data_IF_029383418091
#
_entry.id   IF_029383418091
#
_cell.length_a   1.000
_cell.length_b   1.000
_cell.length_c   1.000
_cell.angle_alpha   90.00
_cell.angle_beta   90.00
_cell.angle_gamma   90.00
#
_symmetry.space_group_name_H-M   'P 1'
#
loop_
_entity.id
_entity.type
_entity.pdbx_description
1 polymer ?
#
# COMPACT_ATOMS: atom_id res chain seq x y z
N UNK A 1 62.69 1.85 4.65
CA UNK A 1 61.43 1.08 4.37
C UNK A 1 60.38 1.31 5.50
N UNK A 2 59.31 2.04 5.24
CA UNK A 2 58.00 2.01 5.93
C UNK A 2 57.15 1.97 5.07
N UNK A 3 56.01 0.92 6.11
CA UNK A 3 55.03 -0.15 5.27
C UNK A 3 54.05 1.88 4.97
N UNK A 4 53.50 1.79 3.68
CA UNK A 4 52.43 2.67 3.78
C UNK A 4 50.79 1.93 3.78
N UNK A 5 50.39 2.62 5.15
CA UNK A 5 49.03 2.28 5.44
C UNK A 5 48.04 3.03 4.58
N UNK A 6 47.15 2.31 3.83
CA UNK A 6 46.13 2.63 2.53
C UNK A 6 45.17 2.66 3.34
N UNK A 7 44.61 3.50 3.34
CA UNK A 7 43.44 4.11 4.40
C UNK A 7 42.32 4.16 3.54
N UNK A 8 40.92 2.85 3.70
CA UNK A 8 40.05 2.39 3.19
C UNK A 8 39.34 3.93 3.38
N UNK A 9 39.09 4.59 2.72
CA UNK A 9 37.64 6.05 2.77
C UNK A 9 36.34 4.81 2.44
N UNK A 10 35.76 4.42 3.67
CA UNK A 10 34.31 4.48 2.52
C UNK A 10 33.70 5.26 2.03
N UNK A 11 33.82 5.26 0.77
CA UNK A 11 32.92 6.32 -0.13
C UNK A 11 31.55 6.12 0.48
N UNK A 12 30.97 6.73 1.18
CA UNK A 12 29.54 7.51 1.22
C UNK A 12 29.13 7.70 0.53
N UNK A 13 28.44 6.90 -0.28
CA UNK A 13 27.33 7.31 -1.71
C UNK A 13 26.26 7.95 -1.01
N UNK A 14 26.66 9.37 -1.57
CA UNK A 14 25.63 10.32 -1.14
C UNK A 14 24.25 9.81 -2.05
N UNK A 15 23.24 8.73 -1.66
CA UNK A 15 22.21 9.04 -3.04
C UNK A 15 21.09 9.69 -2.59
N UNK A 16 20.79 10.88 -3.11
CA UNK A 16 20.14 11.58 -2.60
C UNK A 16 18.25 10.67 -3.17
N UNK A 17 17.80 11.24 -1.91
CA UNK A 17 17.10 10.14 -1.28
C UNK A 17 15.81 11.01 -1.64
N UNK A 18 14.86 10.40 -2.46
CA UNK A 18 13.58 10.73 -2.98
C UNK A 18 12.48 10.68 -2.06
N UNK A 19 11.64 11.32 -1.39
CA UNK A 19 10.46 10.95 -0.37
C UNK A 19 9.47 9.48 -0.91
N UNK A 20 9.01 8.46 0.12
CA UNK A 20 8.40 7.75 -0.17
C UNK A 20 7.04 7.72 0.63
N UNK A 21 5.83 6.54 0.09
CA UNK A 21 4.47 5.74 0.95
C UNK A 21 4.84 5.40 1.95
N UNK A 22 3.09 5.30 2.89
CA UNK A 22 3.75 4.61 3.93
C UNK A 22 3.05 2.95 3.50
N UNK A 23 4.16 2.36 3.88
CA UNK A 23 4.59 1.01 3.54
C UNK A 23 3.42 0.09 3.73
N UNK A 24 3.63 -1.36 2.78
CA UNK A 24 2.72 -2.22 1.99
C UNK A 24 1.92 -2.90 3.91
N UNK A 25 2.53 -3.59 4.38
CA UNK A 25 1.99 -3.55 5.60
C UNK A 25 1.91 -3.61 6.69
N UNK A 26 2.02 -2.10 6.93
CA UNK A 26 1.27 -1.08 7.72
C UNK A 26 0.20 -0.75 6.74
N UNK A 27 -0.15 -0.92 5.48
CA UNK A 27 -1.52 -0.61 5.03
C UNK A 27 -2.78 -1.61 5.35
N UNK A 28 -1.87 -3.15 4.97
CA UNK A 28 -2.36 -4.12 5.43
C UNK A 28 -3.28 -4.10 6.95
N UNK A 29 -2.41 -3.75 8.08
CA UNK A 29 -2.76 -3.49 9.44
C UNK A 29 -3.67 -2.22 9.69
N UNK A 30 -3.79 -1.46 8.82
CA UNK A 30 -4.88 -0.55 9.03
C UNK A 30 -6.13 -0.75 8.43
N UNK A 31 -6.25 -1.07 7.32
CA UNK A 31 -7.55 -1.88 6.94
C UNK A 31 -7.78 -3.04 7.74
N UNK A 32 -6.64 -3.94 8.37
CA UNK A 32 -7.53 -5.06 8.89
C UNK A 32 -8.13 -4.44 10.26
N UNK A 33 -7.89 -3.47 10.84
CA UNK A 33 -8.31 -2.65 12.34
C UNK A 33 -9.62 -1.86 11.55
N UNK A 34 -9.46 -1.02 10.54
CA UNK A 34 -10.61 -0.41 10.10
C UNK A 34 -12.00 -1.21 9.90
N UNK A 35 -12.10 -1.99 9.81
CA UNK A 35 -13.16 -3.68 9.50
C UNK A 35 -13.85 -3.40 10.78
N UNK A 36 -13.55 -2.97 12.30
CA UNK A 36 -13.71 -2.60 13.15
C UNK A 36 -14.02 -1.81 13.77
N UNK A 37 -14.07 -0.77 12.89
CA UNK A 37 -14.66 0.66 13.57
C UNK A 37 -15.83 1.17 12.57
N UNK A 38 -16.02 0.57 11.52
CA UNK A 38 -17.52 0.31 10.81
C UNK A 38 -18.72 0.20 11.62
N UNK A 39 -19.32 0.94 11.44
CA UNK A 39 -20.06 0.76 12.70
C UNK A 39 -21.42 -0.23 11.89
N UNK A 40 -21.46 -1.67 12.53
CA UNK A 40 -22.32 -2.29 11.73
C UNK A 40 -23.85 -2.14 12.65
N UNK A 41 -24.19 -1.10 13.17
CA UNK A 41 -25.57 -1.12 13.58
C UNK A 41 -26.43 -0.42 11.99
N UNK A 42 -25.52 0.74 11.43
CA UNK A 42 -26.00 1.29 10.29
C UNK A 42 -25.58 1.07 9.24
N UNK A 43 -24.73 0.44 9.06
CA UNK A 43 -23.63 -0.36 7.89
C UNK A 43 -23.45 -1.97 8.40
N UNK A 44 -24.90 -2.58 8.10
CA UNK A 44 -24.95 -4.19 8.23
C UNK A 44 -23.69 -4.75 6.57
N UNK A 45 -24.22 -4.28 6.01
CA UNK A 45 -23.97 -4.72 4.51
C UNK A 45 -22.42 -4.26 4.24
N UNK A 46 -22.25 -3.26 4.33
CA UNK A 46 -20.78 -2.82 4.25
C UNK A 46 -20.01 -3.60 5.30
N UNK A 47 -20.32 -3.94 6.40
CA UNK A 47 -19.86 -4.63 7.73
C UNK A 47 -19.49 -6.36 7.27
N UNK A 48 -20.53 -6.48 6.25
CA UNK A 48 -20.79 -8.08 6.30
C UNK A 48 -19.52 -8.11 4.85
N UNK A 49 -19.47 -7.45 4.01
CA UNK A 49 -18.58 -7.45 2.96
C UNK A 49 -17.28 -7.04 3.06
N UNK A 50 -16.25 -6.04 4.02
CA UNK A 50 -14.72 -6.22 4.12
C UNK A 50 -14.52 -7.14 5.40
N UNK A 51 -15.84 -7.48 6.00
CA UNK A 51 -15.18 -8.61 7.45
C UNK A 51 -15.45 -10.16 7.22
N UNK A 52 -16.69 -10.69 6.41
CA UNK A 52 -16.85 -11.72 6.39
C UNK A 52 -16.70 -12.11 4.77
N UNK A 53 -17.28 -12.06 3.79
CA UNK A 53 -17.38 -12.01 2.55
C UNK A 53 -16.13 -12.18 1.55
N UNK A 54 -15.44 -10.92 1.64
CA UNK A 54 -14.47 -10.51 1.40
C UNK A 54 -13.04 -9.99 1.57
N UNK A 55 -13.06 -10.27 3.05
CA UNK A 55 -11.95 -9.86 4.02
C UNK A 55 -10.69 -9.50 3.06
N UNK A 56 -10.21 -10.38 2.23
CA UNK A 56 -8.99 -10.30 1.60
C UNK A 56 -9.13 -9.73 0.58
N UNK A 57 -9.87 -9.32 -0.03
CA UNK A 57 -10.00 -8.39 -1.16
C UNK A 57 -9.46 -7.23 -1.03
N UNK A 58 -10.52 -6.54 0.57
CA UNK A 58 -10.52 -5.40 1.20
C UNK A 58 -8.77 -5.09 1.32
N UNK A 59 -8.55 -6.37 1.98
CA UNK A 59 -7.00 -5.90 2.55
C UNK A 59 -6.12 -6.30 1.38
N UNK A 60 -6.01 -6.60 0.07
CA UNK A 60 -5.28 -6.35 -0.85
C UNK A 60 -4.99 -4.85 -1.28
N UNK A 61 -6.40 -4.67 -1.44
CA UNK A 61 -6.93 -3.59 -2.01
C UNK A 61 -6.21 -2.70 -1.63
N UNK A 62 -5.85 -2.32 -0.12
CA UNK A 62 -5.37 -1.16 0.55
C UNK A 62 -3.77 -0.93 0.49
N UNK A 63 -3.53 -2.03 -0.72
CA UNK A 63 -1.66 -1.46 -1.30
C UNK A 63 -2.09 -1.41 -2.35
N UNK A 64 -3.24 -1.34 -3.28
CA UNK A 64 -3.60 -0.58 -4.74
C UNK A 64 -2.80 0.19 -5.08
N UNK A 65 -2.86 1.33 -4.61
CA UNK A 65 -2.84 2.71 -5.44
C UNK A 65 -1.01 2.87 -5.52
N UNK A 66 -0.37 2.10 -4.41
CA UNK A 66 1.41 1.62 -4.71
C UNK A 66 1.62 1.27 -6.19
N UNK A 67 0.67 0.93 -7.20
CA UNK A 67 1.02 -0.74 -8.23
C UNK A 67 1.70 -0.12 -9.25
N UNK A 68 1.71 1.68 -9.39
CA UNK A 68 2.84 2.44 -10.47
C UNK A 68 4.09 2.61 -10.21
N UNK A 69 4.50 2.85 -8.48
CA UNK A 69 5.88 3.38 -8.51
C UNK A 69 6.96 2.62 -9.27
N UNK A 70 6.82 1.28 -8.96
CA UNK A 70 8.05 0.04 -10.00
C UNK A 70 7.94 -0.02 -11.53
N UNK A 71 6.76 0.66 -11.79
CA UNK A 71 6.67 -0.03 -13.32
C UNK A 71 7.03 1.70 -13.98
N UNK A 72 7.73 1.27 -15.19
CA UNK A 72 8.33 2.61 -15.79
C UNK A 72 7.05 3.10 -16.47
N UNK A 73 7.14 4.41 -16.15
CA UNK A 73 5.85 5.32 -16.54
C UNK A 73 4.10 5.62 -16.35
N UNK A 74 4.04 4.32 -15.47
CA UNK A 74 2.91 4.40 -14.85
C UNK A 74 2.78 5.28 -12.76
N UNK A 75 3.91 5.69 -12.83
CA UNK A 75 3.72 6.36 -11.64
C UNK A 75 3.24 7.08 -10.99
N UNK A 76 2.70 8.33 -12.18
CA UNK A 76 1.26 9.22 -11.62
C UNK A 76 0.28 8.53 -12.20
N UNK A 77 0.07 7.34 -12.51
CA UNK A 77 -1.63 6.50 -12.46
C UNK A 77 -1.60 5.92 -11.61
N UNK A 78 -0.57 5.32 -10.54
CA UNK A 78 -0.68 5.05 -9.43
C UNK A 78 -1.08 5.95 -8.28
N UNK A 79 -0.50 6.91 -8.62
CA UNK A 79 -0.84 8.24 -7.78
C UNK A 79 -2.29 8.52 -7.91
N UNK A 80 -2.79 8.71 -9.16
CA UNK A 80 -4.07 8.99 -9.50
C UNK A 80 -5.23 8.24 -8.27
N UNK A 81 -4.71 6.96 -7.70
CA UNK A 81 -5.57 6.03 -7.55
C UNK A 81 -5.44 5.74 -5.66
N UNK A 82 -4.33 6.97 -5.32
CA UNK A 82 -4.81 7.78 -3.99
C UNK A 82 -5.84 8.31 -3.17
N UNK A 83 -6.44 9.27 -4.72
CA UNK A 83 -7.14 10.09 -4.50
C UNK A 83 -8.17 10.62 -4.47
N UNK A 84 -9.28 11.35 -3.83
CA UNK A 84 -10.85 11.23 -3.98
C UNK A 84 -11.08 11.08 -5.33
N UNK A 85 -10.44 11.97 -6.50
CA UNK A 85 -11.18 11.77 -7.61
C UNK A 85 -11.46 10.58 -8.00
N UNK A 86 -10.81 9.86 -8.05
CA UNK A 86 -10.98 8.34 -8.66
C UNK A 86 -11.73 7.41 -7.61
N UNK A 87 -11.43 7.56 -6.63
CA UNK A 87 -12.46 7.03 -5.81
C UNK A 87 -13.70 7.21 -6.17
N UNK A 88 -13.98 8.27 -6.23
CA UNK A 88 -15.57 8.62 -7.11
C UNK A 88 -15.72 8.04 -8.27
N UNK A 89 -14.82 8.10 -9.00
CA UNK A 89 -14.75 7.83 -10.51
C UNK A 89 -15.03 6.28 -10.06
N UNK A 90 -14.53 5.25 -9.58
CA UNK A 90 -14.68 4.10 -9.27
C UNK A 90 -16.15 4.01 -8.75
N UNK A 91 -16.77 4.33 -7.63
CA UNK A 91 -17.87 4.05 -7.06
C UNK A 91 -18.87 4.75 -8.38
N UNK A 92 -18.43 5.42 -9.54
CA UNK A 92 -19.71 6.20 -10.33
C UNK A 92 -19.92 5.04 -11.38
N UNK A 93 -18.43 4.20 -11.39
CA UNK A 93 -18.59 3.19 -12.45
C UNK A 93 -19.27 1.89 -11.91
N UNK A 94 -18.57 1.57 -10.54
CA UNK A 94 -19.80 0.80 -9.45
C UNK A 94 -21.67 1.31 -9.99
N UNK A 95 -21.52 2.47 -9.84
CA UNK A 95 -23.33 2.71 -9.90
C UNK A 95 -23.35 2.59 -10.95
N UNK A 96 -23.08 2.77 -12.23
CA UNK A 96 -23.78 3.05 -13.65
C UNK A 96 -23.52 1.41 -14.60
N UNK A 97 -22.70 1.05 -13.60
CA UNK A 97 -22.45 -0.64 -14.51
C UNK A 97 -23.13 -1.81 -13.87
N UNK A 98 -23.16 -1.73 -12.47
CA UNK A 98 -23.39 -2.95 -11.58
C UNK A 98 -24.60 -2.63 -11.13
N UNK A 99 -26.20 -2.30 -11.47
CA UNK A 99 -27.44 -2.16 -10.51
C UNK A 99 -27.77 -3.15 -9.11
N UNK A 100 -28.39 -2.40 -8.56
CA UNK A 100 -28.88 -3.95 -7.67
C UNK A 100 -29.81 -4.19 -7.77
N UNK A 101 -29.94 -5.90 -7.20
CA UNK A 101 -29.19 -6.62 -6.34
C UNK A 101 -27.79 -6.48 -7.00
N UNK A 102 -26.41 -6.28 -6.41
CA UNK A 102 -25.68 -6.44 -6.44
C UNK A 102 -25.23 -8.18 -6.85
N UNK A 103 -24.36 -8.37 -8.08
CA UNK A 103 -23.71 -9.59 -8.19
C UNK A 103 -22.46 -9.62 -7.86
N UNK A 104 -21.92 -11.11 -7.49
CA UNK A 104 -20.68 -11.50 -6.96
C UNK A 104 -19.30 -10.41 -7.37
N UNK A 105 -19.32 -10.50 -8.61
CA UNK A 105 -18.51 -9.35 -9.41
C UNK A 105 -18.79 -7.94 -8.58
N UNK A 106 -19.85 -7.39 -8.71
CA UNK A 106 -20.14 -6.05 -7.92
C UNK A 106 -19.68 -5.82 -6.58
N UNK A 107 -20.22 -7.15 -5.84
CA UNK A 107 -19.47 -7.12 -4.33
C UNK A 107 -18.27 -6.85 -4.00
N UNK A 108 -17.48 -7.52 -5.07
CA UNK A 108 -15.97 -7.87 -5.01
C UNK A 108 -15.33 -6.88 -5.42
N UNK A 109 -16.17 -5.98 -6.24
CA UNK A 109 -15.33 -4.66 -6.81
C UNK A 109 -15.44 -3.81 -6.08
N UNK A 110 -16.71 -3.51 -5.33
CA UNK A 110 -16.99 -2.22 -4.05
C UNK A 110 -16.05 -3.06 -2.72
N UNK A 111 -15.85 -4.18 -2.71
CA UNK A 111 -14.81 -4.73 -1.63
C UNK A 111 -13.41 -3.95 -1.83
N UNK A 112 -13.16 -3.70 -3.13
CA UNK A 112 -11.79 -3.29 -3.70
C UNK A 112 -11.77 -2.16 -3.36
N UNK A 113 -13.12 -1.02 -4.28
CA UNK A 113 -13.05 0.31 -4.11
C UNK A 113 -12.57 0.56 -2.69
N UNK A 114 -13.41 -0.21 -1.63
CA UNK A 114 -13.74 0.12 -0.11
C UNK A 114 -12.03 0.37 0.26
N UNK A 115 -11.38 -1.08 -0.27
CA UNK A 115 -9.93 -1.46 0.17
C UNK A 115 -8.91 -0.28 -0.37
N UNK A 116 -9.07 0.17 -1.65
CA UNK A 116 -8.06 1.18 -2.07
C UNK A 116 -8.44 2.42 -1.63
N UNK A 117 -9.45 3.04 -0.92
CA UNK A 117 -9.83 3.59 -0.50
C UNK A 117 -9.22 4.16 1.12
N UNK A 118 -9.19 3.22 1.45
CA UNK A 118 -8.54 2.85 2.70
C UNK A 118 -6.93 3.22 3.15
N UNK A 119 -6.56 3.47 1.70
CA UNK A 119 -5.11 3.36 1.63
C UNK A 119 -4.75 5.00 1.48
N UNK A 120 -5.63 6.05 0.38
CA UNK A 120 -5.72 6.76 0.52
C UNK A 120 -5.85 8.27 1.65
N UNK A 121 -6.92 7.69 2.40
CA UNK A 121 -7.23 8.15 3.31
C UNK A 121 -6.32 8.03 5.18
N UNK A 122 -5.19 6.55 4.63
CA UNK A 122 -4.79 6.67 5.57
C UNK A 122 -2.89 7.28 5.22
N UNK A 123 -2.77 7.39 4.03
CA UNK A 123 -1.68 8.03 3.76
C UNK A 123 -2.09 9.77 3.80
N UNK A 124 -3.45 10.47 3.70
CA UNK A 124 -3.40 11.88 3.60
C UNK A 124 -3.44 11.98 5.12
N UNK A 125 -3.88 11.42 6.20
CA UNK A 125 -3.38 11.77 7.52
C UNK A 125 -2.03 11.21 7.70
N UNK A 126 -1.31 9.95 7.45
CA UNK A 126 0.39 9.67 8.16
C UNK A 126 1.33 10.45 7.50
N UNK A 127 1.33 11.35 5.85
CA UNK A 127 2.08 11.78 5.49
C UNK A 127 1.77 13.71 6.14
N UNK A 128 0.68 14.08 5.84
CA UNK A 128 0.38 15.69 5.52
C UNK A 128 -0.12 16.14 6.93
N UNK A 129 0.91 17.35 7.57
CA UNK A 129 0.15 17.65 8.29
C UNK A 129 1.43 18.10 9.42
N UNK A 130 1.45 19.17 9.68
CA UNK A 130 2.30 19.59 10.98
C UNK A 130 2.68 18.58 12.06
N UNK A 131 1.17 17.88 12.61
CA UNK A 131 1.57 16.71 13.50
C UNK A 131 1.58 15.38 13.11
N UNK A 132 1.27 15.62 11.77
CA UNK A 132 1.20 13.92 10.88
C UNK A 132 2.48 12.81 11.35
N UNK A 133 2.04 12.34 11.58
CA UNK A 133 3.21 11.07 12.34
C UNK A 133 4.25 10.55 11.27
N UNK A 134 4.55 10.85 10.58
CA UNK A 134 5.70 10.44 9.46
C UNK A 134 6.38 11.76 9.96
N UNK A 135 6.01 13.42 9.81
CA UNK A 135 6.52 14.54 9.98
C UNK A 135 7.11 14.27 11.54
N UNK A 136 6.65 14.34 12.05
CA UNK A 136 7.01 13.49 13.77
C UNK A 136 7.81 12.98 13.76
N UNK A 137 7.67 11.92 13.46
CA UNK A 137 8.71 10.63 13.16
C UNK A 137 10.20 11.14 12.58
N UNK A 138 9.98 11.94 11.58
CA UNK A 138 11.18 12.09 11.02
C UNK A 138 12.48 12.89 11.89
N UNK A 139 11.35 13.98 12.18
CA UNK A 139 11.88 14.94 13.38
C UNK A 139 12.80 14.32 14.73
N UNK A 140 12.01 13.35 15.21
CA UNK A 140 12.38 12.58 16.31
C UNK A 140 13.54 11.42 16.00
N UNK A 141 13.22 11.06 15.27
CA UNK A 141 14.38 9.75 14.70
C UNK A 141 15.55 9.93 13.98
N UNK A 142 15.14 11.35 12.90
CA UNK A 142 16.58 11.98 12.51
C UNK A 142 18.04 12.42 13.20
N UNK A 143 17.94 12.77 14.51
CA UNK A 143 18.89 12.87 14.79
C UNK A 143 19.84 11.67 15.53
N UNK A 144 19.15 10.65 15.54
CA UNK A 144 19.84 9.71 16.25
C UNK A 144 20.68 8.53 14.98
N UNK A 145 20.30 9.08 13.68
CA UNK A 145 21.39 7.95 12.24
C UNK A 145 20.98 8.73 11.55
N UNK A 146 20.44 9.88 10.86
CA UNK A 146 20.03 10.46 9.95
C UNK A 146 18.61 9.91 9.47
N UNK A 147 17.87 9.32 9.54
CA UNK A 147 17.02 8.71 9.76
C UNK A 147 15.79 9.27 8.61
N UNK A 148 15.61 8.98 7.10
CA UNK A 148 14.70 9.44 6.71
C UNK A 148 13.92 8.93 6.72
N UNK A 149 12.62 9.44 6.17
CA UNK A 149 11.33 9.33 6.22
C UNK A 149 10.77 7.69 5.06
N UNK A 150 11.82 7.22 4.15
CA UNK A 150 11.84 5.87 4.08
C UNK A 150 12.09 4.72 4.99
N UNK A 151 12.88 5.51 6.04
CA UNK A 151 13.64 4.38 6.82
C UNK A 151 12.59 4.22 7.79
N UNK A 152 11.51 5.16 8.58
CA UNK A 152 10.42 4.79 8.88
C UNK A 152 9.29 4.24 8.26
N UNK A 153 8.99 4.38 7.30
CA UNK A 153 8.05 3.58 6.74
C UNK A 153 8.64 2.19 6.49
N UNK A 154 9.51 1.44 5.67
CA UNK A 154 10.20 0.40 6.19
C UNK A 154 9.86 -0.14 7.39
N UNK A 155 10.51 0.57 8.16
CA UNK A 155 10.64 0.36 9.26
C UNK A 155 9.29 -0.40 10.15
N UNK A 156 8.23 0.87 10.23
CA UNK A 156 7.04 0.66 10.59
C UNK A 156 6.43 -0.66 9.80
N UNK A 157 6.59 -1.34 8.79
CA UNK A 157 6.50 -2.18 7.86
C UNK A 157 7.24 -3.47 8.63
N UNK A 158 8.65 -3.42 9.28
CA UNK A 158 8.89 -4.65 9.88
C UNK A 158 8.27 -4.62 11.26
N UNK A 159 7.90 -3.18 12.04
CA UNK A 159 7.27 -3.51 13.51
C UNK A 159 5.80 -4.08 13.02
N UNK A 160 4.99 -3.75 11.69
CA UNK A 160 3.74 -4.32 12.10
C UNK A 160 3.45 -5.42 11.48
N UNK A 161 4.64 -6.26 10.68
CA UNK A 161 5.00 -7.77 10.83
C UNK A 161 5.49 -8.96 11.63
N UNK A 162 6.47 -8.12 12.28
CA UNK A 162 6.76 -8.95 13.57
C UNK A 162 5.71 -8.68 14.62
N UNK A 163 5.70 -7.78 14.91
CA UNK A 163 4.74 -7.39 16.66
C UNK A 163 3.10 -7.67 16.25
N UNK A 164 2.48 -7.54 14.92
CA UNK A 164 1.33 -7.66 14.42
C UNK A 164 0.60 -8.72 13.92
N UNK A 165 1.89 -8.80 12.80
CA UNK A 165 1.03 -10.28 11.77
C UNK A 165 2.03 -11.47 12.23
N UNK A 166 0.66 -12.23 12.93
CA UNK A 166 1.41 -13.86 13.33
C UNK A 166 1.67 -14.22 12.17
N UNK A 167 2.82 -14.57 11.15
CA UNK A 167 3.38 -15.70 10.49
C UNK A 167 2.78 -16.02 9.31
N UNK A 168 3.36 -15.65 7.90
CA UNK A 168 3.72 -16.79 6.87
C UNK A 168 1.81 -17.08 5.94
N UNK A 169 0.95 -16.49 5.25
CA UNK A 169 0.22 -17.32 4.84
C UNK A 169 -0.51 -15.70 3.33
N UNK A 170 0.40 -14.57 3.13
CA UNK A 170 -0.48 -13.99 2.41
C UNK A 170 0.11 -14.48 1.14
N UNK A 171 0.02 -15.91 0.75
CA UNK A 171 0.17 -16.54 -0.39
C UNK A 171 -1.77 -16.61 -0.79
N UNK A 172 -2.27 -15.97 -0.55
CA UNK A 172 -3.65 -15.46 -1.11
C UNK A 172 -3.99 -15.11 -2.40
N UNK A 173 -4.64 -15.80 -3.40
CA UNK A 173 -5.03 -15.00 -4.87
C UNK A 173 -5.41 -13.90 -4.70
N UNK A 174 -4.73 -12.84 -4.80
CA UNK A 174 -5.10 -11.30 -4.88
C UNK A 174 -6.07 -10.93 -6.08
N UNK A 175 -7.15 -10.70 -6.21
CA UNK A 175 -8.27 -10.34 -6.94
C UNK A 175 -8.17 -8.73 -7.00
N UNK A 176 -7.76 -8.67 -8.57
CA UNK A 176 -7.97 -7.03 -8.74
C UNK A 176 -8.53 -6.71 -9.86
N UNK A 177 -9.62 -5.98 -9.74
CA UNK A 177 -10.72 -6.09 -11.26
C UNK A 177 -9.66 -5.18 -12.45
N UNK A 178 -9.21 -5.57 -13.07
CA UNK A 178 -8.27 -4.89 -14.22
C UNK A 178 -9.39 -4.19 -15.17
N UNK A 179 -10.38 -5.30 -15.63
CA UNK A 179 -10.94 -4.52 -16.80
C UNK A 179 -12.03 -3.23 -16.18
N UNK A 180 -12.35 -3.64 -15.01
CA UNK A 180 -13.18 -2.20 -14.63
C UNK A 180 -12.11 -1.00 -14.50
N UNK A 181 -10.80 -1.47 -13.94
CA UNK A 181 -9.64 0.01 -13.23
C UNK A 181 -9.54 0.75 -15.02
N UNK A 182 -9.53 -0.76 -16.02
CA UNK A 182 -8.61 0.93 -17.19
C UNK A 182 -10.21 1.32 -17.76
N UNK A 183 -11.40 1.00 -17.36
CA UNK A 183 -12.74 1.88 -18.16
C UNK A 183 -12.42 2.81 -16.70
N UNK A 184 -12.68 2.88 -14.98
CA UNK A 184 -12.39 4.03 -14.35
C UNK A 184 -11.08 5.26 -15.14
N UNK A 185 -9.97 4.36 -15.10
CA UNK A 185 -9.09 5.20 -15.79
C UNK A 185 -9.19 5.89 -16.82
N UNK A 186 -10.09 5.00 -17.99
CA UNK A 186 -10.39 5.92 -19.06
C UNK A 186 -11.44 7.13 -18.61
N UNK A 187 -12.34 7.09 -17.85
CA UNK A 187 -13.25 7.82 -17.52
C UNK A 187 -12.91 9.03 -17.11
N UNK A 188 -11.47 9.15 -16.41
CA UNK A 188 -10.84 10.40 -15.86
C UNK A 188 -9.93 10.79 -16.96
N UNK A 189 -9.97 10.15 -17.91
CA UNK A 189 -9.10 10.63 -19.12
C UNK A 189 -7.58 9.92 -19.34
N UNK A 190 -7.46 8.52 -18.73
CA UNK A 190 -6.08 7.82 -18.50
C UNK A 190 -6.52 6.77 -20.18
N UNK A 191 -6.63 6.90 -20.78
CA UNK A 191 -6.52 5.86 -22.25
C UNK A 191 -5.75 5.06 -22.00
N UNK A 192 -4.67 5.76 -22.05
CA UNK A 192 -2.99 5.23 -22.57
C UNK A 192 -2.74 4.49 -21.05
N UNK A 193 -3.53 4.15 -19.89
CA UNK A 193 -3.15 2.63 -19.21
C UNK A 193 -3.34 1.72 -19.79
N UNK A 194 -2.46 0.62 -19.44
CA UNK A 194 -2.22 -0.62 -19.99
C UNK A 194 -2.91 -1.88 -19.02
N UNK A 195 -2.84 -2.63 -19.40
CA UNK A 195 -3.27 -3.93 -18.76
C UNK A 195 -2.53 -4.59 -18.00
N UNK A 196 -1.07 -4.53 -19.14
CA UNK A 196 -0.24 -5.14 -18.71
C UNK A 196 0.87 -4.37 -17.68
N UNK A 197 0.81 -3.12 -17.21
CA UNK A 197 1.23 -2.18 -16.60
C UNK A 197 0.76 -2.36 -15.03
N UNK A 198 -0.68 -2.19 -14.98
CA UNK A 198 -1.38 -2.87 -13.99
C UNK A 198 -1.12 -4.39 -13.52
N UNK A 199 -1.16 -5.07 -14.09
CA UNK A 199 -0.87 -6.52 -13.55
C UNK A 199 0.79 -7.06 -13.59
N UNK A 200 1.45 -6.33 -13.99
CA UNK A 200 2.79 -6.17 -13.30
C UNK A 200 2.80 -5.45 -12.07
N UNK A 201 2.29 -4.15 -12.37
CA UNK A 201 2.86 -3.62 -10.74
C UNK A 201 1.78 -4.22 -9.58
N UNK A 202 0.63 -4.81 -9.76
CA UNK A 202 0.39 -5.79 -8.52
C UNK A 202 0.58 -6.84 -8.29
N UNK A 203 1.71 -7.68 -9.51
CA UNK A 203 2.49 -8.75 -8.93
C UNK A 203 3.57 -8.36 -8.37
N UNK A 204 4.42 -7.23 -8.29
CA UNK A 204 5.16 -6.22 -8.07
C UNK A 204 4.90 -5.75 -6.44
N UNK A 205 4.06 -5.33 -6.49
CA UNK A 205 3.25 -5.25 -4.54
C UNK A 205 3.17 -6.55 -4.00
N UNK A 206 2.03 -7.52 -4.76
CA UNK A 206 2.45 -8.78 -3.83
C UNK A 206 3.82 -9.78 -3.64
N UNK A 207 4.49 -9.73 -4.45
CA UNK A 207 6.18 -9.91 -4.35
C UNK A 207 7.07 -8.91 -3.35
N UNK A 208 6.88 -7.95 -2.98
CA UNK A 208 7.36 -6.75 -2.21
C UNK A 208 6.60 -7.35 -0.70
N UNK A 209 5.75 -8.01 -0.44
CA UNK A 209 4.69 -8.14 0.77
C UNK A 209 5.20 -9.77 0.83
N UNK A 210 5.78 -10.55 -0.13
CA UNK A 210 6.29 -11.61 -0.10
C UNK A 210 8.03 -11.46 1.08
N UNK A 211 8.51 -10.74 0.40
CA UNK A 211 10.09 -10.18 0.86
C UNK A 211 9.73 -9.86 1.87
N UNK A 212 8.84 -8.72 2.50
CA UNK A 212 8.45 -8.43 3.97
C UNK A 212 8.01 -9.54 4.57
N UNK A 213 7.03 -10.59 4.90
CA UNK A 213 7.21 -12.01 5.21
C UNK A 213 8.11 -12.69 5.29
N UNK A 214 9.39 -12.64 4.44
CA UNK A 214 10.47 -13.40 4.41
C UNK A 214 11.24 -12.80 5.40
N UNK A 215 11.57 -11.57 5.11
CA UNK A 215 12.68 -11.37 5.91
C UNK A 215 12.52 -9.82 6.89
N UNK A 216 11.52 -10.23 7.28
CA UNK A 216 10.60 -9.06 8.57
C UNK A 216 11.64 -9.61 10.13
N UNK A 217 11.83 -10.83 10.36
CA UNK A 217 12.43 -10.60 11.65
C UNK A 217 13.99 -10.25 11.55
N UNK A 218 14.58 -10.19 10.51
CA UNK A 218 16.10 -9.78 10.21
C UNK A 218 15.96 -8.43 10.34
N UNK A 219 15.08 -7.70 10.01
CA UNK A 219 15.23 -6.58 9.58
C UNK A 219 14.70 -5.88 10.92
N UNK A 220 13.80 -6.53 11.54
CA UNK A 220 13.27 -5.51 12.47
C UNK A 220 14.50 -5.28 14.02
N UNK A 221 14.93 -5.88 14.33
CA UNK A 221 15.99 -5.39 15.31
C UNK A 221 17.00 -4.07 15.01
N UNK A 222 17.56 -4.61 14.01
CA UNK A 222 18.10 -2.97 12.95
C UNK A 222 17.30 -1.43 12.71
N UNK A 223 16.11 -2.14 12.96
CA UNK A 223 15.34 -0.74 12.29
C UNK A 223 14.41 -0.53 13.80
N UNK A 224 14.19 -1.40 15.18
CA UNK A 224 13.58 -1.15 15.75
C UNK A 224 14.88 0.19 16.94
N UNK A 225 16.23 -0.60 16.10
CA UNK A 225 17.20 0.39 17.10
C UNK A 225 17.25 1.62 16.75
N UNK A 226 17.31 1.59 15.06
CA UNK A 226 17.36 2.84 14.33
C UNK A 226 16.14 3.77 14.74
N UNK A 227 14.91 3.52 14.87
CA UNK A 227 14.21 4.19 14.91
C UNK A 227 13.04 4.43 16.51
N UNK A 228 13.69 4.71 17.54
CA UNK A 228 12.95 4.01 19.11
C UNK A 228 11.14 5.10 18.82
N UNK A 229 12.22 5.87 18.21
CA UNK A 229 10.22 7.00 18.62
C UNK A 229 9.16 6.11 17.60
N UNK A 230 9.62 5.92 16.32
CA UNK A 230 8.45 5.35 15.39
C UNK A 230 8.39 4.19 16.54
N UNK A 231 8.75 2.92 16.28
CA UNK A 231 8.48 1.81 16.67
C UNK A 231 7.88 2.31 17.98
N UNK A 232 8.18 3.20 18.78
CA UNK A 232 7.13 3.29 20.45
C UNK A 232 5.99 3.77 19.64
N UNK A 233 5.77 4.59 18.65
CA UNK A 233 4.16 5.46 18.73
C UNK A 233 3.66 4.86 17.20
N UNK A 234 3.81 4.14 16.25
CA UNK A 234 3.27 3.76 14.98
C UNK A 234 2.08 3.81 15.22
N UNK A 235 1.79 2.32 16.41
CA UNK A 235 -0.02 2.30 16.26
C UNK A 235 -0.61 3.26 16.82
N UNK A 236 -0.50 4.27 17.72
CA UNK A 236 -1.54 5.12 18.92
C UNK A 236 -0.94 6.59 18.54
N UNK A 237 0.12 6.38 18.02
CA UNK A 237 -0.27 8.25 17.57
C UNK A 237 -1.30 8.81 17.03
N UNK A 238 -1.77 9.92 17.40
CA UNK A 238 -3.27 10.43 17.41
C UNK A 238 -3.31 11.10 15.83
N UNK A 239 -2.11 11.81 15.09
CA UNK A 239 -2.29 12.17 13.84
C UNK A 239 -1.30 11.04 12.92
N UNK A 240 -1.85 10.58 12.13
CA UNK A 240 -1.80 9.49 11.25
C UNK A 240 -0.95 8.20 11.86
N UNK A 241 -1.45 8.14 12.90
CA UNK A 241 -0.99 6.37 13.55
C UNK A 241 -1.99 5.81 13.34
N UNK A 242 -1.33 4.38 13.08
CA UNK A 242 -2.49 3.18 12.33
C UNK A 242 -3.61 3.01 12.70
N UNK A 243 -3.83 3.49 14.06
CA UNK A 243 -5.04 3.18 14.87
C UNK A 243 -6.13 4.81 14.07
N UNK A 244 -5.21 5.66 14.33
CA UNK A 244 -5.93 7.01 14.03
C UNK A 244 -6.41 6.68 12.33
N UNK A 245 -5.50 6.30 11.53
CA UNK A 245 -5.85 6.07 10.18
C UNK A 245 -6.66 4.60 9.86
N UNK A 246 -6.71 3.45 10.57
CA UNK A 246 -8.20 2.56 10.94
C UNK A 246 -9.22 3.50 11.43
N UNK A 247 -9.68 4.43 12.49
CA UNK A 247 -10.62 4.95 12.08
C UNK A 247 -10.98 6.02 11.27
N UNK A 248 -10.23 6.60 10.86
CA UNK A 248 -10.62 7.92 9.41
C UNK A 248 -10.88 6.54 8.28
N UNK A 249 -10.07 5.81 7.98
CA UNK A 249 -10.71 4.82 6.70
C UNK A 249 -12.21 4.30 6.83
N UNK A 250 -12.28 4.02 8.05
CA UNK A 250 -13.79 3.37 8.59
C UNK A 250 -15.06 4.38 8.44
N UNK A 251 -14.42 5.89 8.68
CA UNK A 251 -15.46 7.22 8.43
C UNK A 251 -15.39 7.09 6.57
N UNK A 252 -14.49 7.23 6.13
CA UNK A 252 -14.30 7.69 4.99
C UNK A 252 -14.98 6.31 4.29
N UNK A 253 -15.33 4.65 4.57
CA UNK A 253 -15.74 3.79 3.73
C UNK A 253 -17.33 4.04 3.58
N UNK A 254 -17.93 4.25 5.40
CA UNK A 254 -19.29 4.66 5.45
C UNK A 254 -19.68 5.81 4.23
N UNK A 255 -18.85 6.83 4.22
CA UNK A 255 -19.30 7.87 2.76
C UNK A 255 -19.37 7.58 1.62
N UNK A 256 -18.41 6.59 1.48
CA UNK A 256 -18.33 5.90 0.24
C UNK A 256 -20.06 5.17 -0.31
N UNK A 257 -19.66 4.49 0.91
CA UNK A 257 -21.28 3.30 1.16
C UNK A 257 -22.98 4.48 1.09
N UNK A 258 -22.81 5.48 1.72
CA UNK A 258 -23.99 6.37 1.65
C UNK A 258 -23.75 7.60 0.59
N UNK A 259 -22.96 7.46 0.00
CA UNK A 259 -22.70 8.26 -1.33
C UNK A 259 -23.54 7.40 -2.43
N UNK A 260 -23.59 5.77 -2.63
CA UNK A 260 -24.23 4.94 -3.86
C UNK A 260 -25.37 4.79 -3.52
N UNK A 261 -25.87 5.45 -2.18
CA UNK A 261 -27.36 6.01 -1.54
C UNK A 261 -27.72 6.55 -2.48
N UNK A 262 -27.45 7.76 -3.16
CA UNK A 262 -27.63 8.90 -3.27
C UNK A 262 -27.75 9.93 -2.54
N UNK A 263 -26.73 9.98 -0.83
CA UNK A 263 -27.34 11.12 -0.11
C UNK A 263 -25.80 11.85 -0.44
N UNK A 264 -26.03 12.93 -1.17
CA UNK A 264 -24.80 13.73 -1.24
C UNK A 264 -24.62 14.48 -0.09
N UNK A 265 -25.26 14.33 0.89
CA UNK A 265 -24.74 15.23 1.97
C UNK A 265 -23.90 15.18 2.88
N UNK A 266 -23.29 13.58 2.52
CA UNK A 266 -22.08 13.08 3.16
C UNK A 266 -20.79 13.30 2.08
N UNK A 267 -20.90 14.13 0.86
CA UNK A 267 -19.94 14.53 0.30
C UNK A 267 -19.59 15.95 -0.13
N UNK A 268 -19.31 16.71 0.46
CA UNK A 268 -18.69 17.98 0.51
C UNK A 268 -16.68 17.14 0.17
N UNK A 269 -16.27 17.26 -1.40
CA UNK A 269 -14.88 16.46 -1.40
C UNK A 269 -14.01 17.47 -0.40
N UNK A 270 -13.23 17.13 0.22
CA UNK A 270 -12.02 17.41 0.82
C UNK A 270 -11.35 18.07 -0.28
N UNK A 271 -11.53 19.48 -0.17
CA UNK A 271 -10.94 20.17 -1.57
C UNK A 271 -9.29 20.58 -1.39
N UNK A 272 -8.95 19.99 -0.50
CA UNK A 272 -7.56 19.73 0.06
C UNK A 272 -6.93 18.55 -1.77
N UNK A 273 -6.83 19.45 -2.71
CA UNK A 273 -6.34 18.74 -4.30
C UNK A 273 -4.34 19.46 -2.96
N UNK A 274 -4.41 18.60 -2.09
CA UNK A 274 -2.85 18.75 -2.06
C UNK A 274 -2.12 18.61 -3.07
N UNK A 275 -1.68 19.73 -3.66
CA UNK A 275 -0.70 19.71 -4.67
C UNK A 275 -0.37 18.54 -5.06
N UNK A 276 -0.77 17.86 -6.35
CA UNK A 276 -0.43 16.43 -6.17
C UNK A 276 1.01 16.01 -6.49
N UNK A 277 1.03 15.35 -5.28
CA UNK A 277 3.08 15.34 -5.14
C UNK A 277 3.35 13.54 -5.43
N UNK A 278 4.67 14.33 -6.39
CA UNK A 278 4.98 13.14 -6.93
C UNK A 278 5.68 12.32 -6.28
N UNK A 279 5.37 11.26 -5.50
CA UNK A 279 5.91 9.88 -4.62
C UNK A 279 6.64 9.97 -5.30
N UNK A 280 7.70 9.50 -5.20
CA UNK A 280 9.05 8.94 -5.47
C UNK A 280 8.77 7.31 -4.75
N UNK A 281 9.74 6.38 -5.93
CA UNK A 281 9.71 5.02 -5.99
C UNK A 281 9.64 4.02 -4.88
N UNK A 282 8.89 3.13 -4.17
CA UNK A 282 9.09 2.43 -3.05
C UNK A 282 10.14 1.33 -3.32
N UNK A 283 10.72 1.58 -1.97
CA UNK A 283 11.76 0.35 -2.13
C UNK A 283 11.60 -0.82 -2.27
N UNK A 284 10.75 -1.40 -1.68
CA UNK A 284 10.63 -2.86 -1.40
C UNK A 284 10.15 -2.65 -2.81
N UNK A 285 8.74 -2.52 -3.52
CA UNK A 285 8.71 -3.00 -5.04
C UNK A 285 9.32 -2.60 -5.90
N UNK A 286 10.42 -1.78 -5.89
CA UNK A 286 11.59 -1.79 -6.63
C UNK A 286 12.61 -3.04 -6.45
N UNK A 287 12.70 -3.32 -5.45
CA UNK A 287 13.63 -4.62 -5.28
C UNK A 287 12.89 -6.03 -5.60
N UNK A 288 12.16 -6.07 -5.46
CA UNK A 288 10.27 -6.93 -6.42
C UNK A 288 10.32 -7.06 -7.79
N UNK A 289 11.00 -5.88 -8.25
CA UNK A 289 11.08 -5.37 -10.01
C UNK A 289 12.32 -6.18 -10.10
N UNK A 290 13.20 -5.94 -9.18
CA UNK A 290 14.87 -6.01 -9.76
C UNK A 290 14.92 -8.03 -10.16
N UNK A 291 14.50 -8.26 -8.99
CA UNK A 291 14.26 -10.26 -8.56
C UNK A 291 13.50 -10.35 -9.66
N UNK A 292 12.34 -10.47 -10.03
CA UNK A 292 11.62 -10.44 -11.09
C UNK A 292 11.87 -10.31 -12.18
N UNK A 293 12.68 -9.06 -12.54
CA UNK A 293 13.16 -9.34 -14.01
C UNK A 293 14.46 -9.74 -14.20
N UNK A 294 14.86 -10.02 -12.96
CA UNK A 294 16.19 -11.18 -12.96
C UNK A 294 16.30 -12.49 -13.09
N UNK A 295 14.70 -13.01 -12.72
CA UNK A 295 14.27 -14.37 -13.18
C UNK A 295 14.80 -15.28 -11.59
N UNK A 296 14.67 -14.68 -10.86
CA UNK A 296 15.00 -15.12 -8.85
C UNK A 296 13.80 -15.45 -8.43
N UNK A 297 12.83 -14.51 -8.66
CA UNK A 297 11.34 -14.76 -8.08
C UNK A 297 10.92 -14.62 -9.38
N UNK A 298 9.36 -15.46 -9.42
CA UNK A 298 7.89 -15.55 -10.67
C UNK A 298 7.07 -15.24 -9.55
N UNK A 299 6.00 -14.27 -9.50
CA UNK A 299 4.92 -14.27 -9.23
C UNK A 299 3.94 -14.78 -10.51
N UNK A 300 3.08 -15.99 -10.08
CA UNK A 300 2.06 -16.68 -10.48
C UNK A 300 0.89 -15.38 -10.58
N UNK A 301 0.77 -15.45 -12.42
CA UNK A 301 -0.47 -14.36 -12.19
C UNK A 301 -0.90 -15.26 -13.86
N UNK A 302 -2.68 -15.36 -13.12
CA UNK A 302 -3.87 -15.41 -14.70
C UNK A 302 -4.64 -14.59 -14.42
N UNK A 303 -5.50 -14.10 -15.89
CA UNK A 303 -6.68 -13.64 -15.89
C UNK A 303 -8.08 -14.16 -15.90
N UNK A 304 -8.74 -14.16 -15.06
CA UNK A 304 -10.14 -14.76 -15.02
C UNK A 304 -11.54 -13.44 -14.80
N UNK A 305 -12.76 -13.69 -15.98
CA UNK A 305 -13.50 -13.27 -15.82
C UNK A 305 -13.27 -11.42 -15.53
N UNK A 306 -12.36 -10.81 -16.15
CA UNK A 306 -11.78 -9.48 -16.36
C UNK A 306 -11.23 -9.07 -14.98
N UNK A 307 -10.84 -10.33 -14.42
CA UNK A 307 -10.18 -10.00 -13.06
C UNK A 307 -8.02 -10.36 -13.15
N UNK A 308 -7.25 -9.66 -12.30
CA UNK A 308 -6.13 -10.59 -12.76
C UNK A 308 -6.20 -11.36 -11.10
N UNK A 309 -5.63 -12.60 -10.84
CA UNK A 309 -5.17 -13.55 -10.04
C UNK A 309 -4.11 -13.38 -10.17
N UNK A 310 -3.66 -13.29 -8.51
CA UNK A 310 -1.81 -12.93 -8.11
C UNK A 310 -1.76 -13.76 -7.14
N UNK A 311 -1.26 -15.44 -7.70
CA UNK A 311 -0.99 -16.58 -6.52
C UNK A 311 0.16 -16.64 -6.12
N UNK A 312 0.82 -17.66 -5.60
CA UNK A 312 1.86 -17.71 -4.89
C UNK A 312 3.25 -17.55 -5.88
N UNK A 313 4.18 -16.71 -4.93
CA UNK A 313 5.28 -16.48 -5.17
C UNK A 313 6.14 -17.81 -5.90
N UNK A 314 6.71 -18.12 -6.79
CA UNK A 314 7.29 -18.84 -6.82
C UNK A 314 9.32 -18.64 -6.99
N UNK A 315 9.90 -19.18 -5.84
CA UNK A 315 11.58 -19.04 -6.08
C UNK A 315 11.85 -19.91 -6.69
N UNK A 316 12.62 -19.04 -8.06
CA UNK A 316 13.92 -19.61 -8.57
C UNK A 316 15.01 -19.98 -8.49
N UNK A 317 15.49 -19.17 -7.88
CA UNK A 317 16.84 -19.10 -7.39
C UNK A 317 17.12 -18.86 -5.47
N UNK A 318 16.67 -19.63 -4.78
CA UNK A 318 17.13 -19.48 -3.41
C UNK A 318 18.19 -18.62 -2.88
N UNK A 319 19.46 -18.90 -3.84
CA UNK A 319 20.52 -18.89 -2.88
C UNK A 319 21.11 -17.26 -3.37
N UNK A 320 20.99 -16.91 -4.72
CA UNK A 320 20.98 -15.52 -4.95
C UNK A 320 19.71 -14.44 -4.47
N UNK A 321 18.71 -15.08 -3.88
CA UNK A 321 17.73 -14.17 -3.45
C UNK A 321 18.36 -14.09 -1.86
N UNK A 322 18.87 -15.11 -1.13
CA UNK A 322 19.52 -14.60 -0.45
C UNK A 322 20.69 -13.77 -0.20
N UNK A 323 21.27 -13.77 -1.12
CA UNK A 323 22.85 -12.86 -1.63
C UNK A 323 22.45 -11.89 -1.21
N UNK A 324 21.26 -11.43 -2.10
CA UNK A 324 20.92 -10.32 -2.60
C UNK A 324 20.28 -9.38 -1.13
N UNK A 325 19.54 -10.35 -0.48
CA UNK A 325 19.00 -9.78 0.95
C UNK A 325 20.10 -9.14 1.88
N UNK A 326 20.96 -9.99 2.11
CA UNK A 326 21.79 -9.73 3.05
C UNK A 326 22.69 -8.44 2.66
N UNK A 327 22.58 -7.98 1.15
CA UNK A 327 23.14 -6.73 0.89
C UNK A 327 22.09 -5.67 1.40
N UNK A 328 21.21 -5.60 1.62
CA UNK A 328 20.10 -4.55 2.67
C UNK A 328 20.70 -3.96 3.75
#
# INVERSE_FOLDING_TARGET
MAPHATAIIPLLFLSTTPTFGAGGSTHFQIADRSRSYVDRASYPDLHRLIRRDYPKIYRHASYFPDWGYAVPGAGDFGEEAHWPPFQYAAMDHLIDHYPEPWSEHAEKLFTFIAGLTCHGEADDAWHFGDTAFLRVATDEDQPIDGAWRTDIEVGCDMFVQVEKRWWFLEHANWWVPVDDLLLIYADLGHTEVAAEQIELGVSLLHTAIALEDMFAWSLYLPFKLRLPWSNANYLDWWDGGVRNDAELSALRMQELWDYKAGDPSSSEPRTDTGTMWRHPRARLPMLAAELVRDGILSPLVRREAGALIVGPLVIIDSTELERRMGEM
#
